data_IF_251225529905
#
_entry.id   IF_251225529905
#
_cell.length_a   1.000
_cell.length_b   1.000
_cell.length_c   1.000
_cell.angle_alpha   90.00
_cell.angle_beta   90.00
_cell.angle_gamma   90.00
#
_symmetry.space_group_name_H-M   'P 1'
#
loop_
_entity.id
_entity.type
_entity.pdbx_description
1 polymer ?
#
# COMPACT_ATOMS: atom_id res chain seq x y z
N UNK A 1 18.07 -9.52 -4.61
CA UNK A 1 17.33 -8.30 -3.87
C UNK A 1 16.53 -8.60 -2.81
N UNK A 2 16.92 -7.69 -1.86
CA UNK A 2 16.26 -7.68 -0.23
C UNK A 2 14.74 -7.63 -0.82
N UNK A 3 14.32 -8.03 -0.08
CA UNK A 3 12.30 -7.95 0.20
C UNK A 3 12.45 -6.53 0.86
N UNK A 4 11.34 -5.56 -0.06
CA UNK A 4 10.83 -4.42 1.11
C UNK A 4 10.24 -4.41 2.03
N UNK A 5 10.61 -3.77 2.93
CA UNK A 5 9.27 -3.73 4.35
C UNK A 5 8.90 -2.28 3.91
N UNK A 6 7.33 -2.39 4.67
CA UNK A 6 6.73 -0.93 5.38
C UNK A 6 7.37 0.11 5.45
N UNK A 7 7.12 1.55 5.48
CA UNK A 7 7.88 2.58 4.93
C UNK A 7 6.51 3.29 5.97
N UNK A 8 5.36 3.75 5.02
CA UNK A 8 5.02 4.97 5.98
C UNK A 8 3.25 4.97 5.16
N UNK A 9 2.31 6.05 5.38
CA UNK A 9 1.02 6.02 4.75
C UNK A 9 0.68 6.93 4.38
N UNK A 10 -0.20 7.50 3.75
CA UNK A 10 -0.43 8.85 3.18
C UNK A 10 -0.60 10.15 4.29
N UNK A 11 -1.14 9.63 5.12
CA UNK A 11 -1.49 10.35 6.50
C UNK A 11 -0.05 10.64 7.22
N UNK A 12 0.94 9.60 7.12
CA UNK A 12 2.10 10.24 8.59
C UNK A 12 3.36 10.59 6.96
N UNK A 13 2.93 11.17 6.00
CA UNK A 13 4.18 11.17 5.23
C UNK A 13 4.30 12.90 5.10
N UNK A 14 5.66 12.54 4.91
CA UNK A 14 6.20 14.33 5.04
C UNK A 14 5.51 15.38 4.12
N UNK A 15 5.39 16.37 4.71
CA UNK A 15 4.45 17.20 3.93
C UNK A 15 4.88 17.68 2.99
N UNK A 16 6.60 18.34 2.87
CA UNK A 16 7.31 19.08 2.57
C UNK A 16 7.52 17.74 0.64
N UNK A 17 7.19 16.60 0.85
CA UNK A 17 7.54 15.63 0.07
C UNK A 17 6.25 15.32 -0.85
N UNK A 18 5.29 15.55 -0.08
CA UNK A 18 3.98 14.71 -0.84
C UNK A 18 3.39 15.84 -2.33
N UNK A 19 4.16 17.06 -2.58
CA UNK A 19 3.72 17.26 -3.92
C UNK A 19 5.16 17.71 -4.38
N UNK A 20 6.55 17.76 -3.49
CA UNK A 20 7.77 17.38 -4.56
C UNK A 20 8.09 16.96 -5.99
N UNK A 21 8.32 17.18 -6.97
CA UNK A 21 9.28 16.22 -7.80
C UNK A 21 9.73 14.67 -7.34
N UNK A 22 9.00 13.91 -7.72
CA UNK A 22 9.34 12.24 -7.80
C UNK A 22 8.77 12.17 -6.18
N UNK A 23 7.94 12.99 -5.35
CA UNK A 23 6.82 12.75 -3.88
C UNK A 23 5.55 12.16 -4.26
N UNK A 24 5.16 11.92 -2.95
CA UNK A 24 3.75 11.18 -2.97
C UNK A 24 3.02 11.21 -4.00
N UNK A 25 2.39 12.20 -4.17
CA UNK A 25 1.47 12.52 -5.57
C UNK A 25 2.00 11.85 -7.13
N UNK A 26 3.18 12.51 -7.38
CA UNK A 26 3.37 11.83 -8.14
C UNK A 26 3.66 10.45 -8.47
N UNK A 27 4.29 10.17 -7.50
CA UNK A 27 4.17 8.24 -7.66
C UNK A 27 2.65 7.67 -7.50
N UNK A 28 1.63 8.25 -6.86
CA UNK A 28 0.70 7.76 -7.09
C UNK A 28 -0.60 7.61 -8.39
N UNK A 29 0.39 9.03 -8.85
CA UNK A 29 -0.20 9.26 -10.43
C UNK A 29 0.66 9.00 -11.27
N UNK A 30 1.14 8.01 -10.94
CA UNK A 30 2.21 6.94 -11.78
C UNK A 30 1.79 5.69 -12.01
N UNK A 31 0.83 5.40 -10.79
CA UNK A 31 1.12 3.83 -9.63
C UNK A 31 -0.01 2.92 -11.49
N UNK A 32 1.54 1.71 -11.59
CA UNK A 32 0.32 0.97 -12.51
C UNK A 32 0.05 -0.41 -11.44
N UNK A 33 -1.30 -0.74 -11.59
CA UNK A 33 -2.09 -1.89 -10.81
C UNK A 33 -0.84 -3.48 -11.41
N UNK A 34 -1.00 -4.18 -10.03
CA UNK A 34 -0.47 -5.37 -9.80
C UNK A 34 -1.28 -6.14 -9.27
N UNK A 35 -1.11 -7.52 -9.33
CA UNK A 35 -1.95 -8.29 -8.38
C UNK A 35 -1.28 -8.74 -7.26
N UNK A 36 -1.54 -9.44 -6.17
CA UNK A 36 -1.28 -9.41 -4.86
C UNK A 36 -0.01 -10.57 -5.13
N UNK A 37 -0.24 -11.61 -6.07
CA UNK A 37 0.83 -12.49 -6.02
C UNK A 37 2.07 -11.68 -6.78
N UNK A 38 1.98 -10.54 -7.55
CA UNK A 38 2.97 -9.70 -7.93
C UNK A 38 3.46 -8.86 -6.72
N UNK A 39 2.63 -8.21 -5.88
CA UNK A 39 3.21 -7.98 -4.79
C UNK A 39 3.82 -8.15 -3.89
N UNK A 40 3.60 -9.58 -3.57
CA UNK A 40 4.48 -10.77 -2.58
C UNK A 40 5.56 -11.33 -2.83
N UNK A 41 5.84 -10.78 -4.79
CA UNK A 41 7.49 -11.42 -4.79
C UNK A 41 8.40 -10.13 -4.61
N UNK A 42 7.56 -9.28 -4.08
CA UNK A 42 8.98 -8.18 -4.06
C UNK A 42 8.53 -7.16 -2.47
N UNK A 43 7.67 -7.63 -1.25
CA UNK A 43 7.64 -6.83 -0.11
C UNK A 43 7.99 -8.37 0.57
N UNK A 44 8.56 -7.72 1.82
CA UNK A 44 8.54 -8.43 3.07
C UNK A 44 7.34 -9.20 3.79
N UNK A 45 7.22 -10.79 3.93
CA UNK A 45 6.23 -11.55 4.24
C UNK A 45 5.86 -10.74 5.90
N UNK A 46 7.12 -10.80 6.80
CA UNK A 46 7.01 -10.05 7.97
C UNK A 46 6.26 -8.75 8.32
N UNK A 47 6.92 -8.16 7.51
CA UNK A 47 6.45 -6.72 7.45
C UNK A 47 5.18 -6.53 7.23
N UNK A 48 4.90 -7.08 6.07
CA UNK A 48 3.37 -7.35 5.48
C UNK A 48 2.27 -7.70 6.62
N UNK A 49 2.62 -8.62 7.15
CA UNK A 49 1.83 -9.31 8.48
C UNK A 49 1.44 -8.37 9.24
N UNK A 50 2.63 -7.54 9.57
CA UNK A 50 2.71 -6.70 10.65
C UNK A 50 1.64 -5.65 10.52
N UNK A 51 1.86 -4.82 8.94
CA UNK A 51 0.67 -4.32 8.49
C UNK A 51 -0.70 -4.92 8.62
N UNK A 52 -0.42 -5.87 8.37
CA UNK A 52 -2.97 -6.61 8.18
C UNK A 52 -2.68 -6.30 9.54
N UNK A 53 -2.46 -7.19 10.79
CA UNK A 53 -2.57 -7.08 11.58
C UNK A 53 -3.01 -5.34 12.41
N UNK A 54 -1.80 -4.86 11.96
CA UNK A 54 -2.18 -3.23 12.75
C UNK A 54 -3.50 -2.84 12.18
N UNK A 55 -3.54 -2.96 10.46
CA UNK A 55 -5.43 -2.56 10.27
C UNK A 55 -6.26 -3.55 10.72
N UNK A 56 -6.47 -4.78 11.68
CA UNK A 56 -7.45 -5.59 12.08
C UNK A 56 -8.22 -6.67 11.31
N UNK A 57 -7.10 -6.96 9.99
CA UNK A 57 -7.51 -8.02 9.13
C UNK A 57 -7.09 -9.36 9.97
N UNK A 58 -8.16 -10.53 9.75
CA UNK A 58 -7.80 -11.68 9.98
C UNK A 58 -7.00 -12.51 8.99
N UNK A 59 -5.86 -13.46 9.59
CA UNK A 59 -5.44 -14.03 8.95
C UNK A 59 -6.14 -15.64 7.91
N UNK A 60 -7.53 -15.91 8.76
CA UNK A 60 -7.87 -16.84 8.06
C UNK A 60 -9.17 -16.27 7.59
N UNK A 61 -9.76 -16.44 6.79
CA UNK A 61 -11.54 -16.15 6.20
C UNK A 61 -12.33 -17.13 7.10
N UNK A 62 -12.13 -17.90 8.13
CA UNK A 62 -13.10 -18.40 9.30
C UNK A 62 -13.06 -17.54 10.28
N UNK A 63 -11.87 -16.87 10.49
CA UNK A 63 -11.79 -15.67 11.65
C UNK A 63 -12.39 -14.36 11.28
N UNK A 64 -12.23 -14.16 9.64
CA UNK A 64 -13.10 -13.08 9.43
C UNK A 64 -12.02 -12.30 8.00
N UNK A 65 -12.40 -10.70 8.22
CA UNK A 65 -11.90 -10.48 6.70
C UNK A 65 -10.25 -10.43 6.85
N UNK A 66 -9.98 -10.83 5.67
CA UNK A 66 -8.16 -10.92 5.24
C UNK A 66 -8.61 -9.76 4.34
N UNK A 67 -7.10 -9.54 4.13
CA UNK A 67 -6.43 -7.94 3.32
C UNK A 67 -6.86 -8.81 1.58
N UNK A 68 -6.24 -10.12 2.01
CA UNK A 68 -6.38 -10.59 0.34
C UNK A 68 -7.80 -10.91 0.03
N UNK A 69 -8.75 -10.74 1.11
CA UNK A 69 -10.34 -10.88 0.49
C UNK A 69 -10.76 -10.05 0.46
N UNK A 70 -10.20 -8.42 0.91
CA UNK A 70 -10.61 -7.72 0.93
C UNK A 70 -10.98 -7.04 -0.59
N UNK A 71 -12.24 -6.32 -0.92
CA UNK A 71 -11.70 -5.89 -2.35
C UNK A 71 -11.93 -4.44 -2.55
N UNK A 72 -11.61 -3.66 -1.44
CA UNK A 72 -11.24 -2.04 -1.19
C UNK A 72 -9.97 -2.03 -1.35
N UNK A 73 -9.52 -3.27 -0.76
CA UNK A 73 -7.23 -3.10 -1.46
C UNK A 73 -6.82 -3.74 -2.46
N UNK A 74 -6.20 -2.60 -3.13
CA UNK A 74 -5.57 -2.64 -4.32
C UNK A 74 -3.83 -2.45 -4.34
N UNK A 75 -3.51 -3.07 -5.24
CA UNK A 75 -1.89 -3.65 -5.22
C UNK A 75 -1.30 -2.67 -6.40
N UNK A 76 -0.21 -1.65 -5.93
CA UNK A 76 0.67 -0.66 -7.42
C UNK A 76 1.82 -1.39 -7.23
N UNK A 77 2.71 -0.83 -8.78
CA UNK A 77 4.14 -0.70 -8.42
C UNK A 77 4.04 0.92 -9.13
N UNK A 78 5.11 1.56 -8.63
CA UNK A 78 5.54 2.73 -9.04
C UNK A 78 6.72 3.73 -8.76
N UNK A 79 7.59 4.48 -8.85
CA UNK A 79 8.22 5.18 -8.81
C UNK A 79 8.29 6.21 -7.63
N UNK A 80 8.98 6.54 -6.47
CA UNK A 80 9.29 7.39 -5.27
C UNK A 80 10.46 7.78 -5.64
N UNK A 81 10.81 8.99 -5.87
CA UNK A 81 12.46 9.60 -5.85
C UNK A 81 13.17 8.82 -7.30
N UNK A 82 12.29 8.47 -7.66
CA UNK A 82 13.00 7.35 -9.26
C UNK A 82 13.20 5.79 -8.94
N UNK A 83 13.39 5.42 -7.59
CA UNK A 83 13.70 4.31 -6.77
C UNK A 83 12.04 3.80 -7.41
N UNK A 84 12.04 2.17 -7.19
CA UNK A 84 10.52 1.32 -7.49
C UNK A 84 10.50 0.78 -6.50
N UNK A 85 8.98 1.22 -6.32
CA UNK A 85 8.24 1.03 -4.86
C UNK A 85 7.17 -0.08 -5.17
N UNK A 86 6.62 -0.48 -4.42
CA UNK A 86 5.15 -1.13 -3.85
C UNK A 86 4.56 -0.82 -3.09
N UNK A 87 3.21 -0.55 -3.29
CA UNK A 87 2.61 -0.33 -2.25
C UNK A 87 1.19 -0.30 -2.38
N UNK A 88 0.08 -0.39 -1.37
CA UNK A 88 -1.40 -0.91 -1.66
C UNK A 88 -2.11 0.40 -1.19
N UNK A 89 -3.33 0.71 -1.86
CA UNK A 89 -4.27 1.64 -1.29
C UNK A 89 -5.00 0.59 -0.93
N UNK A 90 -5.68 1.32 0.51
CA UNK A 90 -6.55 0.94 1.14
C UNK A 90 -7.34 1.47 2.17
N UNK A 91 -8.79 1.08 1.72
CA UNK A 91 -9.89 2.17 2.24
C UNK A 91 -9.79 3.41 1.72
N UNK A 92 -10.21 3.29 0.35
CA UNK A 92 -10.56 4.45 -0.25
C UNK A 92 -12.50 4.66 -0.12
N UNK A 93 -11.90 5.81 1.06
CA UNK A 93 -13.26 5.90 1.77
C UNK A 93 -14.00 7.35 1.12
N UNK A 94 -14.94 7.57 0.86
CA UNK A 94 -15.33 8.97 0.40
C UNK A 94 -16.46 9.43 1.19
N UNK A 95 -16.25 10.51 1.90
CA UNK A 95 -17.12 11.25 2.44
C UNK A 95 -17.61 12.69 1.60
N UNK A 96 -19.02 12.28 1.03
CA UNK A 96 -19.73 13.06 0.40
C UNK A 96 -20.54 13.64 0.98
N UNK A 97 -20.36 15.30 1.27
CA UNK A 97 -21.50 16.13 1.99
C UNK A 97 -21.91 16.65 1.10
N UNK A 98 -23.29 17.02 0.51
CA UNK A 98 -23.97 18.20 -0.15
C UNK A 98 -24.50 19.28 0.29
#
# INVERSE_FOLDING_TARGET
MSKLTYHNNCVGWPEHDVHAEGGLCEMIDRAIDITRNTFLKHVDRESLQNLEESLGYDKHPKQGLTMAGDFHVSYHRSKLHGKTVYFLKHSAIEYVFA
#
